data_IF_311710742502
#
_entry.id   IF_311710742502
#
_cell.length_a   1.000
_cell.length_b   1.000
_cell.length_c   1.000
_cell.angle_alpha   90.00
_cell.angle_beta   90.00
_cell.angle_gamma   90.00
#
_symmetry.space_group_name_H-M   'P 1'
#
loop_
_entity.id
_entity.type
_entity.pdbx_description
1 polymer ?
#
# COMPACT_ATOMS: atom_id res chain seq x y z
N UNK A 1 -0.62 -6.26 24.00
CA UNK A 1 -0.15 -6.18 22.70
C UNK A 1 -0.71 -4.88 22.30
N UNK A 2 -1.74 -4.66 21.62
CA UNK A 2 -2.50 -3.54 20.87
C UNK A 2 -1.92 -2.33 21.75
N UNK A 3 -1.71 -1.77 22.86
CA UNK A 3 -1.22 -0.39 23.00
C UNK A 3 0.41 -0.57 22.53
N UNK A 4 1.19 -1.54 22.55
CA UNK A 4 2.89 -1.60 21.65
C UNK A 4 2.64 -1.49 20.10
N UNK A 5 1.25 -1.84 19.37
CA UNK A 5 1.34 -1.31 18.21
C UNK A 5 0.89 -0.31 17.93
N UNK A 6 0.01 0.55 19.02
CA UNK A 6 -0.28 1.64 18.86
C UNK A 6 1.09 2.61 18.70
N UNK A 7 1.82 2.53 19.78
CA UNK A 7 3.04 2.91 19.92
C UNK A 7 3.87 2.88 18.72
N UNK A 8 4.34 1.45 18.29
CA UNK A 8 5.06 1.45 16.98
C UNK A 8 4.24 2.05 15.55
N UNK A 9 3.04 2.08 15.90
CA UNK A 9 2.53 2.58 14.46
C UNK A 9 2.67 4.33 14.58
N UNK A 10 3.18 5.19 15.65
CA UNK A 10 3.27 6.45 15.85
C UNK A 10 4.99 6.40 14.86
N UNK A 11 5.68 6.07 15.53
CA UNK A 11 7.33 5.50 14.95
C UNK A 11 6.99 5.06 13.50
N UNK A 12 6.48 3.96 13.70
CA UNK A 12 6.65 3.81 11.81
C UNK A 12 5.80 4.71 10.93
N UNK A 13 4.99 5.64 11.06
CA UNK A 13 4.34 6.66 10.78
C UNK A 13 4.95 8.01 9.95
N UNK A 14 6.32 7.75 11.01
CA UNK A 14 7.71 9.08 10.36
C UNK A 14 8.23 8.28 9.23
N UNK A 15 8.44 7.28 9.34
CA UNK A 15 9.10 6.81 8.04
C UNK A 15 7.82 6.44 7.12
N UNK A 16 6.89 6.28 7.39
CA UNK A 16 5.64 6.09 6.05
C UNK A 16 5.51 7.52 5.75
N UNK A 17 5.50 8.81 6.26
CA UNK A 17 5.21 9.58 5.36
C UNK A 17 6.86 10.05 4.60
N UNK A 18 7.37 10.18 5.56
CA UNK A 18 8.58 10.25 4.61
C UNK A 18 8.74 9.82 3.29
N UNK A 19 8.19 8.32 3.53
CA UNK A 19 8.04 7.70 2.13
C UNK A 19 7.53 8.44 1.12
N UNK A 20 6.01 8.54 1.50
CA UNK A 20 5.70 9.12 0.42
C UNK A 20 5.92 10.44 0.22
N UNK A 21 6.57 11.36 0.99
CA UNK A 21 7.12 12.69 0.66
C UNK A 21 8.36 12.38 -0.53
N UNK A 22 9.19 11.67 -0.50
CA UNK A 22 10.27 11.15 -1.32
C UNK A 22 9.87 10.21 -2.79
N UNK A 23 8.72 9.16 -2.39
CA UNK A 23 8.09 8.47 -3.44
C UNK A 23 6.88 8.91 -4.02
N UNK A 24 6.20 9.21 -3.29
CA UNK A 24 4.28 8.96 -3.50
C UNK A 24 4.04 7.83 -2.93
N UNK A 25 4.74 6.71 -2.96
CA UNK A 25 4.25 5.24 -2.35
C UNK A 25 4.37 5.84 -0.55
N UNK A 26 3.29 5.09 -0.43
CA UNK A 26 3.23 4.81 0.86
C UNK A 26 3.33 3.21 1.09
N UNK A 27 4.21 2.58 1.81
CA UNK A 27 4.70 1.68 2.26
C UNK A 27 4.31 0.85 3.71
N UNK A 28 2.99 0.84 3.69
CA UNK A 28 2.26 0.28 4.38
C UNK A 28 2.11 -1.65 4.52
N UNK A 29 2.71 -2.21 3.15
CA UNK A 29 3.13 -3.84 3.25
C UNK A 29 4.48 -3.74 4.12
N UNK A 30 5.54 -3.24 3.99
CA UNK A 30 6.55 -2.91 4.72
C UNK A 30 6.48 -2.54 6.49
N UNK A 31 5.50 -1.16 6.67
CA UNK A 31 5.62 -1.21 7.81
C UNK A 31 4.69 -2.02 8.85
N UNK A 32 3.74 -2.94 8.14
CA UNK A 32 3.18 -4.33 8.83
C UNK A 32 4.35 -5.27 9.00
N UNK A 33 5.13 -5.34 7.91
CA UNK A 33 6.13 -6.62 8.23
C UNK A 33 7.36 -6.65 9.22
N UNK A 34 7.54 -5.08 9.57
CA UNK A 34 8.16 -4.62 10.86
C UNK A 34 8.00 -4.84 11.81
N UNK A 35 6.37 -4.80 11.79
CA UNK A 35 5.74 -4.84 13.17
C UNK A 35 5.66 -6.27 13.23
N UNK A 36 4.98 -7.47 12.12
CA UNK A 36 5.20 -8.69 12.24
C UNK A 36 6.90 -8.88 13.11
N UNK A 37 7.86 -8.86 12.32
CA UNK A 37 9.20 -9.03 12.95
C UNK A 37 8.74 -8.93 14.61
N UNK A 38 8.73 -7.85 15.01
CA UNK A 38 8.69 -7.32 16.32
C UNK A 38 7.68 -8.15 17.16
N UNK A 39 6.90 -8.66 16.51
CA UNK A 39 5.35 -9.44 17.41
C UNK A 39 5.77 -10.84 16.98
N UNK A 40 7.04 -11.55 16.03
CA UNK A 40 7.38 -12.96 16.44
C UNK A 40 8.73 -12.85 17.58
N UNK A 41 9.01 -11.94 17.96
CA UNK A 41 9.79 -11.97 19.54
C UNK A 41 8.88 -12.31 20.67
N UNK A 42 7.59 -11.05 20.48
CA UNK A 42 7.05 -10.27 21.41
C UNK A 42 5.99 -11.87 21.71
N UNK A 43 5.35 -12.35 20.85
CA UNK A 43 3.98 -13.41 21.35
C UNK A 43 4.44 -14.81 20.23
N UNK A 44 5.59 -15.02 20.64
CA UNK A 44 5.98 -16.01 19.37
C UNK A 44 4.43 -17.21 19.74
N UNK A 45 4.35 -18.06 17.94
CA UNK A 45 3.50 -18.67 17.87
C UNK A 45 2.07 -18.36 17.89
N UNK A 46 1.87 -17.15 17.89
CA UNK A 46 0.41 -16.48 18.31
C UNK A 46 0.34 -15.54 17.02
N UNK A 47 -0.22 -16.48 15.98
CA UNK A 47 -0.40 -15.85 14.15
C UNK A 47 -1.57 -14.81 14.58
N UNK A 48 -2.61 -15.08 15.37
CA UNK A 48 -3.65 -13.90 15.19
C UNK A 48 -3.05 -12.91 15.97
N UNK A 49 -2.29 -12.92 16.80
CA UNK A 49 -1.78 -11.44 17.42
C UNK A 49 -0.77 -10.43 16.66
N UNK A 50 0.28 -11.49 15.62
CA UNK A 50 0.67 -11.01 14.80
C UNK A 50 0.34 -9.89 13.50
N UNK A 51 -0.86 -10.97 13.14
CA UNK A 51 -1.43 -10.14 11.89
C UNK A 51 -2.15 -8.92 12.37
N UNK A 52 -3.30 -8.83 13.38
CA UNK A 52 -3.60 -8.04 14.46
C UNK A 52 -2.42 -6.71 14.53
N UNK A 53 -1.52 -7.10 15.08
CA UNK A 53 -1.06 -5.87 15.61
C UNK A 53 0.06 -5.17 14.16
N UNK A 54 0.32 -5.43 12.88
CA UNK A 54 0.41 -5.61 11.60
C UNK A 54 -0.63 -4.64 11.19
N UNK A 55 -1.78 -5.17 11.27
CA UNK A 55 -2.94 -4.29 10.61
C UNK A 55 -3.24 -2.76 11.74
N UNK A 56 -2.72 -3.14 12.81
CA UNK A 56 -3.33 -1.91 13.44
C UNK A 56 -2.02 -0.62 12.92
N UNK A 57 -0.61 -1.44 12.77
CA UNK A 57 0.57 -0.15 12.71
C UNK A 57 0.44 0.01 11.29
N UNK A 58 -0.04 -0.79 10.24
CA UNK A 58 -0.34 -0.08 8.82
C UNK A 58 -0.92 0.58 8.61
N UNK A 59 -1.84 0.29 8.79
CA UNK A 59 -3.12 1.22 8.65
C UNK A 59 -3.28 2.47 9.82
N UNK A 60 -2.30 2.89 10.89
CA UNK A 60 -1.92 3.84 11.57
C UNK A 60 -0.68 4.87 10.31
N UNK A 61 0.68 3.76 9.82
CA UNK A 61 1.31 4.61 8.83
C UNK A 61 0.41 4.91 7.56
N UNK A 62 -0.68 4.13 7.20
CA UNK A 62 -1.48 4.49 5.60
C UNK A 62 -1.90 5.68 6.11
N UNK A 63 -2.86 5.83 7.44
CA UNK A 63 -3.68 6.82 7.52
C UNK A 63 -2.41 7.94 7.57
N UNK A 64 -1.50 8.17 8.25
CA UNK A 64 -0.63 9.30 8.08
C UNK A 64 -0.05 9.76 7.23
N UNK A 65 0.29 8.89 6.14
CA UNK A 65 0.68 9.07 4.63
C UNK A 65 -0.20 10.04 3.97
N UNK A 66 -1.48 9.42 3.90
CA UNK A 66 -2.57 9.81 3.16
C UNK A 66 -2.93 11.64 3.88
N UNK A 67 -2.82 11.46 4.91
CA UNK A 67 -3.35 12.76 5.87
C UNK A 67 -2.27 14.04 5.02
N UNK A 68 -0.60 13.41 5.17
CA UNK A 68 0.26 14.46 4.40
C UNK A 68 -0.01 14.90 2.97
N UNK A 69 -0.95 13.90 2.11
CA UNK A 69 -0.72 14.10 1.10
C UNK A 69 -2.47 15.29 0.97
N UNK A 70 -2.97 14.82 1.49
CA UNK A 70 -4.09 15.43 1.71
C UNK A 70 -3.60 17.06 2.35
N UNK A 71 -3.18 16.94 3.43
CA UNK A 71 -2.64 18.42 3.75
C UNK A 71 -1.81 19.49 2.98
N UNK A 72 -0.73 18.66 2.00
CA UNK A 72 -0.30 19.35 1.29
C UNK A 72 -1.11 19.88 0.32
N UNK A 73 -2.38 18.90 -0.64
CA UNK A 73 -3.11 19.60 -1.68
C UNK A 73 -3.46 20.60 -1.00
N UNK A 74 -4.22 20.86 0.12
CA UNK A 74 -5.25 21.72 0.84
C UNK A 74 -4.41 22.77 0.77
N UNK A 75 -2.92 22.62 0.99
CA UNK A 75 -2.22 23.70 1.17
C UNK A 75 -1.66 24.64 0.17
N UNK A 76 -1.36 24.04 -1.58
CA UNK A 76 -1.42 23.96 -2.60
C UNK A 76 -2.43 25.08 -2.65
N UNK A 77 -3.74 24.66 -2.38
CA UNK A 77 -4.96 25.15 -2.76
C UNK A 77 -5.94 26.26 -2.08
N UNK A 78 -4.87 27.26 -0.89
CA UNK A 78 -4.69 27.96 0.03
C UNK A 78 -5.85 27.35 1.28
N UNK A 79 -6.40 26.40 1.97
CA UNK A 79 -7.14 25.60 2.41
C UNK A 79 -6.43 25.72 3.86
N UNK A 80 -7.53 25.93 5.12
CA UNK A 80 -6.79 25.84 6.55
C UNK A 80 -6.63 24.20 6.74
N UNK A 81 -5.25 24.34 7.08
CA UNK A 81 -5.12 22.66 7.57
C UNK A 81 -5.77 21.76 9.17
N UNK A 82 -6.50 23.36 9.67
CA UNK A 82 -7.17 22.66 11.09
C UNK A 82 -8.64 22.18 10.32
N UNK A 83 -9.07 22.80 9.32
CA UNK A 83 -10.42 22.58 8.77
C UNK A 83 -10.21 21.05 7.79
N UNK A 84 -9.02 21.14 7.29
CA UNK A 84 -8.34 19.60 6.81
C UNK A 84 -9.02 18.85 7.57
N UNK A 85 -7.86 18.57 8.64
CA UNK A 85 -7.89 17.72 9.69
C UNK A 85 -9.43 17.46 10.45
N UNK A 86 -9.92 18.38 10.52
CA UNK A 86 -11.40 17.98 10.96
C UNK A 86 -12.20 17.38 9.93
N UNK A 87 -12.20 17.90 8.40
CA UNK A 87 -12.69 16.87 7.65
C UNK A 87 -12.68 15.55 7.43
N UNK A 88 -10.89 15.09 7.92
CA UNK A 88 -10.63 13.37 7.79
C UNK A 88 -11.29 12.80 8.97
N UNK A 89 -11.48 13.19 10.43
CA UNK A 89 -11.93 13.18 11.49
C UNK A 89 -13.32 12.68 10.70
N UNK A 90 -14.15 13.02 10.12
CA UNK A 90 -15.83 13.16 9.58
C UNK A 90 -15.22 11.78 8.88
N UNK A 91 -14.26 11.92 7.62
CA UNK A 91 -14.12 10.94 6.42
C UNK A 91 -13.84 9.57 7.33
N UNK A 92 -12.88 9.03 8.47
CA UNK A 92 -12.69 8.35 8.85
C UNK A 92 -14.39 7.61 9.31
N UNK A 93 -15.02 8.31 9.96
CA UNK A 93 -16.15 7.74 11.12
C UNK A 93 -17.17 7.78 10.08
N UNK A 94 -16.71 8.16 8.55
CA UNK A 94 -17.87 7.82 7.49
C UNK A 94 -17.34 6.49 7.42
N UNK A 95 -16.14 6.32 6.57
CA UNK A 95 -15.54 5.03 6.35
C UNK A 95 -15.43 3.84 6.83
N UNK A 96 -15.24 3.88 8.71
CA UNK A 96 -15.93 2.67 9.18
C UNK A 96 -17.01 2.32 9.06
N UNK A 97 -18.10 3.24 8.84
CA UNK A 97 -19.26 3.03 8.52
C UNK A 97 -19.76 1.69 7.10
N UNK A 98 -19.33 2.24 6.12
CA UNK A 98 -19.12 1.91 4.44
C UNK A 98 -18.10 0.27 4.62
N UNK A 99 -17.12 0.73 4.78
CA UNK A 99 -16.27 -0.28 4.88
C UNK A 99 -16.21 -1.85 4.88
N UNK A 100 -17.02 -1.71 5.86
CA UNK A 100 -17.67 -3.06 6.83
C UNK A 100 -18.54 -3.70 5.66
N UNK A 101 -19.37 -3.27 5.58
CA UNK A 101 -20.60 -3.45 4.14
C UNK A 101 -19.81 -4.03 2.97
N UNK A 102 -19.48 -2.90 2.69
CA UNK A 102 -18.45 -3.04 0.88
C UNK A 102 -17.62 -4.13 1.38
N UNK A 103 -16.81 -4.73 2.81
CA UNK A 103 -15.78 -5.83 2.71
C UNK A 103 -16.89 -7.25 2.45
N UNK A 104 -18.26 -7.17 3.13
CA UNK A 104 -18.83 -8.04 3.20
C UNK A 104 -19.66 -8.70 1.99
N UNK A 105 -19.64 -7.20 1.05
CA UNK A 105 -20.20 -7.63 -0.37
C UNK A 105 -18.93 -8.54 -0.92
N UNK A 106 -17.94 -7.95 -0.98
CA UNK A 106 -16.57 -8.35 -2.06
C UNK A 106 -16.26 -9.79 -1.54
N UNK A 107 -16.63 -9.68 -0.41
CA UNK A 107 -15.78 -11.44 0.56
C UNK A 107 -17.38 -12.66 0.31
N UNK A 108 -18.14 -12.05 0.07
CA UNK A 108 -19.67 -12.95 -0.09
C UNK A 108 -19.65 -13.24 -1.80
N UNK A 109 -18.62 -12.52 -2.55
CA UNK A 109 -19.03 -12.79 -4.29
C UNK A 109 -17.52 -13.16 -4.87
N UNK A 110 -16.38 -13.15 -4.10
CA UNK A 110 -15.02 -13.34 -4.35
C UNK A 110 -14.29 -13.91 -3.20
N UNK A 111 -13.59 -15.06 -3.36
CA UNK A 111 -12.65 -15.57 -2.76
C UNK A 111 -11.43 -14.72 -2.67
N UNK A 112 -11.07 -14.57 -1.14
CA UNK A 112 -9.82 -13.53 -1.12
C UNK A 112 -8.38 -14.64 -1.36
N UNK A 113 -7.80 -13.72 -2.04
CA UNK A 113 -6.37 -14.57 -2.55
C UNK A 113 -6.68 -15.51 -4.21
N UNK A 114 -8.17 -15.44 -4.28
CA UNK A 114 -8.16 -16.05 -5.96
C UNK A 114 -7.78 -15.19 -6.72
N UNK A 115 -8.09 -15.41 -8.04
CA UNK A 115 -7.79 -15.02 -9.08
C UNK A 115 -8.13 -13.58 -9.10
N UNK A 116 -9.40 -13.63 -9.00
CA UNK A 116 -10.52 -11.76 -8.94
C UNK A 116 -10.53 -10.98 -8.15
N UNK A 117 -9.64 -11.28 -6.83
CA UNK A 117 -9.12 -11.00 -5.49
C UNK A 117 -8.07 -11.07 -4.93
N UNK A 118 -6.77 -11.00 -5.79
CA UNK A 118 -5.74 -12.02 -5.67
C UNK A 118 -4.85 -11.05 -3.84
N UNK A 119 -5.00 -9.91 -3.78
CA UNK A 119 -4.63 -9.37 -2.70
C UNK A 119 -3.23 -9.93 -2.24
N UNK A 120 -2.32 -9.66 -2.95
CA UNK A 120 -0.98 -10.10 -2.79
C UNK A 120 -0.46 -9.23 -1.73
N UNK A 121 -0.77 -8.79 -1.19
CA UNK A 121 -0.16 -8.14 0.56
C UNK A 121 -0.46 -8.96 1.60
N UNK A 122 -1.83 -8.93 1.48
CA UNK A 122 -2.48 -9.88 2.41
C UNK A 122 -1.63 -11.29 2.86
N UNK A 123 -1.65 -11.98 1.44
CA UNK A 123 -1.17 -12.94 1.36
C UNK A 123 0.35 -13.16 1.55
N UNK A 124 0.97 -12.02 1.74
CA UNK A 124 2.31 -11.94 2.09
C UNK A 124 2.79 -11.72 3.17
N UNK A 125 1.57 -11.10 4.31
CA UNK A 125 1.39 -10.90 5.42
C UNK A 125 0.78 -12.72 6.09
N UNK A 126 0.17 -12.97 5.75
CA UNK A 126 0.05 -14.39 6.12
C UNK A 126 0.88 -15.12 6.24
N UNK A 127 1.92 -15.26 4.64
CA UNK A 127 2.70 -16.02 4.53
C UNK A 127 4.32 -15.62 5.79
N UNK A 128 4.40 -14.85 6.04
CA UNK A 128 5.35 -13.91 7.27
C UNK A 128 4.74 -14.30 8.50
N UNK A 129 3.30 -14.68 9.11
CA UNK A 129 3.06 -14.74 10.45
C UNK A 129 3.23 -16.70 10.36
N UNK A 130 2.90 -17.14 9.63
CA UNK A 130 3.49 -18.74 9.21
C UNK A 130 4.73 -18.62 9.62
N UNK A 131 5.92 -17.84 8.65
CA UNK A 131 7.03 -18.62 8.79
C UNK A 131 7.33 -18.41 10.25
N UNK A 132 7.42 -17.15 11.11
CA UNK A 132 7.51 -16.65 12.42
C UNK A 132 6.69 -17.60 13.62
N UNK A 133 5.49 -17.98 13.31
CA UNK A 133 4.91 -19.13 14.06
C UNK A 133 5.24 -20.43 14.05
N UNK A 134 5.92 -20.99 12.87
CA UNK A 134 6.87 -22.37 12.54
C UNK A 134 7.61 -22.41 12.62
N UNK A 135 8.59 -21.25 12.06
CA UNK A 135 10.23 -21.08 12.51
C UNK A 135 10.43 -21.34 11.25
N UNK A 136 12.15 -21.04 10.69
CA UNK A 136 12.84 -20.74 9.82
C UNK A 136 12.25 -22.02 8.82
N UNK A 137 11.97 -23.34 8.96
CA UNK A 137 11.95 -24.71 9.04
C UNK A 137 11.02 -24.49 7.76
N UNK A 138 9.71 -23.42 7.82
CA UNK A 138 8.60 -23.20 7.17
C UNK A 138 9.34 -22.85 5.70
N UNK A 139 10.59 -22.11 5.70
CA UNK A 139 10.70 -21.35 4.20
C UNK A 139 11.40 -22.57 3.20
N UNK A 140 10.40 -22.16 2.30
CA UNK A 140 11.30 -22.42 0.98
C UNK A 140 12.64 -22.56 0.98
N UNK A 141 13.22 -24.04 0.02
CA UNK A 141 14.36 -24.37 0.02
C UNK A 141 15.35 -23.01 -0.86
N UNK A 142 16.68 -22.24 -0.26
CA UNK A 142 17.14 -21.44 -0.72
C UNK A 142 16.79 -19.36 -0.14
N UNK A 143 15.21 -19.99 0.18
CA UNK A 143 14.91 -18.69 0.40
C UNK A 143 15.64 -17.93 1.64
N UNK A 144 16.47 -18.64 2.42
CA UNK A 144 17.54 -17.48 3.56
C UNK A 144 18.11 -16.74 3.07
N UNK A 145 18.85 -17.59 1.55
CA UNK A 145 20.22 -17.04 1.13
C UNK A 145 19.63 -15.96 0.13
N UNK A 146 18.47 -15.87 -0.30
CA UNK A 146 17.63 -14.96 -1.27
C UNK A 146 17.61 -13.59 0.02
N UNK A 147 16.83 -14.08 0.86
CA UNK A 147 16.75 -13.14 2.24
C UNK A 147 17.97 -12.13 2.63
N UNK A 148 19.02 -12.61 2.66
CA UNK A 148 20.40 -12.48 2.95
C UNK A 148 20.81 -11.28 2.00
N UNK A 149 20.71 -12.00 0.68
CA UNK A 149 21.27 -10.98 -0.54
C UNK A 149 19.94 -9.90 -0.82
N UNK A 150 19.07 -10.37 -0.86
CA UNK A 150 18.02 -8.90 -0.70
C UNK A 150 18.14 -7.47 0.02
N UNK A 151 18.55 -8.31 1.62
CA UNK A 151 19.16 -7.68 2.77
C UNK A 151 19.84 -6.87 2.58
N UNK A 152 21.14 -7.29 2.08
CA UNK A 152 22.65 -6.62 1.42
C UNK A 152 22.20 -5.73 0.40
N UNK A 153 21.95 -6.36 -0.65
CA UNK A 153 20.98 -5.07 -1.77
C UNK A 153 20.11 -3.84 -0.99
N UNK A 154 19.42 -4.33 -0.61
CA UNK A 154 18.47 -3.32 0.50
C UNK A 154 19.31 -2.29 1.70
N UNK A 155 20.29 -2.37 1.61
CA UNK A 155 21.26 -1.75 2.64
C UNK A 155 22.32 -0.84 1.81
N UNK A 156 22.71 -1.13 0.47
CA UNK A 156 23.33 -1.20 0.02
C UNK A 156 22.97 -0.01 -0.94
N UNK A 157 21.86 0.02 -1.47
CA UNK A 157 21.05 1.08 -2.01
C UNK A 157 20.74 2.44 -1.58
N UNK A 158 20.42 2.65 -0.15
CA UNK A 158 20.82 3.94 0.13
C UNK A 158 21.70 4.77 0.55
N UNK A 159 23.14 3.78 0.54
CA UNK A 159 24.34 4.03 0.82
C UNK A 159 24.43 4.91 -0.94
N UNK A 160 24.76 4.04 -1.88
CA UNK A 160 24.66 4.20 -2.66
C UNK A 160 24.38 5.63 -2.88
N UNK A 161 23.18 5.99 -2.57
CA UNK A 161 22.45 7.06 -3.16
C UNK A 161 23.04 8.58 -2.33
N UNK A 162 23.91 8.03 -1.59
CA UNK A 162 24.61 9.22 -0.62
C UNK A 162 26.10 9.85 -1.41
N UNK A 163 26.31 9.00 -2.44
CA UNK A 163 27.26 9.40 -3.27
C UNK A 163 27.16 10.20 -4.74
N UNK A 164 26.96 11.57 -4.39
CA UNK A 164 27.35 12.60 -5.31
C UNK A 164 26.85 12.43 -6.85
N UNK A 165 27.85 11.74 -7.14
CA UNK A 165 28.38 11.36 -8.36
C UNK A 165 27.66 10.60 -9.39
N UNK A 166 26.89 9.50 -8.14
CA UNK A 166 25.76 8.21 -8.88
C UNK A 166 24.25 8.43 -8.21
N UNK A 167 24.08 9.22 -7.53
CA UNK A 167 22.64 9.30 -6.99
C UNK A 167 21.55 9.07 -7.55
N UNK A 168 22.02 9.74 -9.26
CA UNK A 168 20.92 10.18 -9.95
C UNK A 168 20.52 9.29 -10.91
N UNK A 169 21.94 7.98 -10.58
CA UNK A 169 21.21 6.61 -11.48
C UNK A 169 20.91 5.16 -10.37
N UNK A 170 21.13 5.98 -9.24
CA UNK A 170 21.26 4.60 -8.44
C UNK A 170 19.05 5.00 -8.36
N UNK A 171 18.30 3.73 -8.33
CA UNK A 171 16.42 3.45 -8.14
C UNK A 171 16.52 3.57 -6.64
N UNK A 172 15.20 3.65 -6.61
CA UNK A 172 14.80 3.59 -5.11
C UNK A 172 14.59 2.23 -5.01
N UNK A 173 15.18 2.31 -3.64
CA UNK A 173 15.67 0.97 -2.87
C UNK A 173 13.76 0.56 -2.77
N UNK A 174 12.79 1.64 -1.85
CA UNK A 174 11.23 1.28 -1.76
C UNK A 174 10.64 0.96 -2.88
N UNK A 175 11.19 1.66 -4.19
CA UNK A 175 10.37 1.41 -5.45
C UNK A 175 10.78 0.30 -5.79
N UNK A 176 11.99 -0.82 -6.00
CA UNK A 176 12.30 -2.01 -6.17
C UNK A 176 11.78 -3.01 -5.06
N UNK A 177 11.12 -2.53 -4.07
CA UNK A 177 11.10 -3.49 -3.05
C UNK A 177 9.42 -3.83 -3.22
N UNK A 178 8.57 -2.82 -3.15
CA UNK A 178 7.56 -2.94 -4.01
C UNK A 178 7.05 -3.41 -5.50
N UNK A 179 8.11 -3.72 -6.06
CA UNK A 179 8.29 -4.17 -7.85
C UNK A 179 8.10 -5.69 -7.59
N UNK A 180 8.82 -6.41 -6.69
CA UNK A 180 9.27 -7.65 -6.63
C UNK A 180 7.93 -8.16 -5.48
N UNK A 181 6.92 -7.48 -4.95
CA UNK A 181 5.78 -7.63 -3.83
C UNK A 181 4.59 -7.57 -5.14
N UNK A 182 4.49 -6.59 -5.99
CA UNK A 182 3.20 -6.62 -6.96
C UNK A 182 2.92 -7.49 -7.92
N UNK A 183 2.21 -8.21 -8.38
CA UNK A 183 2.33 -8.57 -9.90
C UNK A 183 2.70 -7.71 -11.27
N UNK A 184 3.45 -8.58 -12.33
CA UNK A 184 4.45 -7.68 -13.25
C UNK A 184 3.40 -6.81 -13.98
N UNK A 185 2.02 -7.03 -14.20
CA UNK A 185 1.01 -6.18 -14.50
C UNK A 185 1.02 -4.85 -14.39
N UNK A 186 1.10 -5.19 -13.29
CA UNK A 186 0.43 -3.64 -12.82
C UNK A 186 1.45 -2.38 -12.93
N UNK A 187 2.95 -3.39 -13.07
CA UNK A 187 3.80 -2.23 -13.07
C UNK A 187 3.65 -2.17 -14.33
N UNK A 188 3.29 -2.57 -15.63
CA UNK A 188 3.01 -2.58 -16.75
C UNK A 188 2.22 -1.46 -17.40
N UNK A 189 0.87 -1.66 -16.61
CA UNK A 189 -0.17 -0.69 -16.37
C UNK A 189 0.36 0.72 -16.32
N UNK A 190 1.35 0.49 -15.21
CA UNK A 190 1.80 1.75 -14.37
C UNK A 190 2.33 2.53 -15.86
N UNK A 191 3.40 2.19 -16.37
CA UNK A 191 4.60 2.35 -17.41
C UNK A 191 3.20 2.68 -18.97
N UNK A 192 2.23 1.88 -19.24
CA UNK A 192 1.74 2.55 -20.27
C UNK A 192 0.58 3.72 -20.17
N UNK A 193 -0.08 3.88 -18.56
CA UNK A 193 -0.53 4.66 -17.91
C UNK A 193 0.35 6.03 -18.34
N UNK A 194 1.57 6.10 -17.91
CA UNK A 194 2.74 7.04 -17.70
C UNK A 194 3.15 7.69 -19.11
N UNK A 195 3.07 6.47 -20.64
CA UNK A 195 3.46 6.80 -21.77
C UNK A 195 2.17 7.72 -22.18
N UNK A 196 1.49 6.92 -21.90
CA UNK A 196 0.00 7.79 -22.68
C UNK A 196 -0.01 9.25 -22.15
N UNK A 197 0.51 9.62 -20.69
CA UNK A 197 0.32 10.87 -20.02
C UNK A 197 1.81 11.69 -20.88
N UNK A 198 2.51 11.06 -21.31
CA UNK A 198 3.38 11.53 -21.91
C UNK A 198 3.23 12.02 -23.29
N UNK A 199 2.69 11.24 -24.06
CA UNK A 199 2.27 11.31 -25.31
C UNK A 199 0.94 12.66 -25.29
N UNK A 200 0.24 12.64 -24.65
CA UNK A 200 -0.44 13.81 -24.14
C UNK A 200 -0.54 14.90 -23.76
N UNK A 201 0.84 15.09 -22.92
CA UNK A 201 1.39 15.90 -22.33
C UNK A 201 1.91 16.85 -23.56
N UNK A 202 2.81 16.15 -24.58
CA UNK A 202 3.77 16.60 -25.74
C UNK A 202 2.57 16.89 -27.07
N UNK A 203 1.23 16.86 -27.11
CA UNK A 203 0.33 17.14 -27.80
C UNK A 203 -0.33 18.24 -27.22
N UNK A 204 -0.79 18.60 -25.90
CA UNK A 204 -1.57 18.93 -25.69
C UNK A 204 -1.51 19.71 -24.13
N UNK A 205 -0.38 20.27 -23.70
CA UNK A 205 0.36 20.81 -22.38
C UNK A 205 -1.06 21.39 -21.63
N UNK A 206 -1.58 22.16 -21.94
CA UNK A 206 -2.69 23.17 -21.28
C UNK A 206 -4.26 21.73 -20.65
N UNK A 207 -3.96 21.03 -21.54
CA UNK A 207 -5.36 20.18 -21.28
C UNK A 207 -4.60 19.23 -20.16
N UNK A 208 -3.53 18.77 -20.50
CA UNK A 208 -2.60 17.93 -19.31
C UNK A 208 -2.83 18.70 -17.63
N UNK A 209 -2.28 20.06 -18.11
CA UNK A 209 -2.64 20.61 -16.91
C UNK A 209 -3.63 20.82 -16.07
N UNK A 210 -4.94 20.87 -16.48
CA UNK A 210 -6.21 21.35 -16.34
C UNK A 210 -6.89 20.01 -16.17
N UNK A 211 -6.92 19.21 -16.92
CA UNK A 211 -7.73 17.87 -16.65
C UNK A 211 -7.11 16.21 -16.15
N UNK A 212 -5.62 16.33 -16.43
CA UNK A 212 -5.12 14.94 -15.49
C UNK A 212 -5.50 15.01 -14.42
N UNK A 213 -5.47 15.20 -13.37
CA UNK A 213 -6.25 15.10 -12.45
C UNK A 213 -7.40 14.52 -12.16
N UNK A 214 -8.06 15.17 -12.55
CA UNK A 214 -9.83 15.33 -13.07
C UNK A 214 -9.97 13.37 -13.01
N UNK A 215 -9.69 13.31 -14.54
CA UNK A 215 -9.62 11.99 -14.95
C UNK A 215 -8.85 10.66 -14.50
N UNK A 216 -7.63 11.18 -13.84
CA UNK A 216 -7.34 9.86 -13.24
C UNK A 216 -7.99 9.82 -12.10
N UNK A 217 -8.82 10.31 -11.22
CA UNK A 217 -9.39 10.68 -10.01
C UNK A 217 -10.88 9.74 -10.61
N UNK A 218 -11.25 10.00 -11.71
CA UNK A 218 -12.78 9.87 -12.14
C UNK A 218 -12.41 8.08 -12.41
N UNK A 219 -11.30 7.80 -13.29
CA UNK A 219 -10.99 6.23 -13.75
C UNK A 219 -10.69 5.70 -12.25
N UNK A 220 -10.08 5.97 -11.50
CA UNK A 220 -9.74 5.90 -10.01
C UNK A 220 -11.61 5.23 -9.32
N UNK A 221 -12.61 6.19 -9.38
CA UNK A 221 -13.16 6.27 -8.71
C UNK A 221 -14.25 5.35 -9.68
N UNK A 222 -14.35 5.49 -10.57
CA UNK A 222 -15.25 4.46 -11.46
C UNK A 222 -14.87 3.41 -11.40
N UNK A 223 -13.72 2.76 -11.42
CA UNK A 223 -13.46 1.22 -11.05
C UNK A 223 -13.77 0.88 -10.01
N UNK A 224 -13.30 1.61 -8.92
CA UNK A 224 -14.43 0.80 -7.36
C UNK A 224 -15.78 0.91 -7.52
N UNK A 225 -16.07 1.91 -7.99
CA UNK A 225 -17.47 1.97 -7.84
C UNK A 225 -18.14 0.21 -8.76
N UNK A 226 -17.66 -0.05 -9.99
CA UNK A 226 -17.97 -0.76 -10.82
C UNK A 226 -17.41 -2.05 -9.95
N UNK A 227 -16.58 -1.64 -9.66
CA UNK A 227 -15.47 -3.11 -8.79
C UNK A 227 -16.79 -4.25 -7.69
N UNK A 228 -17.80 -2.63 -6.73
CA UNK A 228 -18.87 -2.61 -6.18
C UNK A 228 -20.29 -3.98 -7.18
N UNK A 229 -20.29 -3.01 -8.13
CA UNK A 229 -21.36 -3.87 -8.97
C UNK A 229 -21.42 -5.09 -9.75
N UNK A 230 -20.21 -5.11 -9.73
CA UNK A 230 -19.46 -6.80 -10.41
C UNK A 230 -19.74 -7.09 -8.97
N UNK A 231 -19.42 -7.24 -7.85
CA UNK A 231 -19.71 -8.03 -6.79
C UNK A 231 -21.04 -8.66 -6.14
N UNK A 232 -21.90 -7.55 -6.80
CA UNK A 232 -23.25 -7.54 -6.32
C UNK A 232 -24.12 -8.79 -7.53
N UNK A 233 -23.71 -8.03 -8.53
CA UNK A 233 -23.79 -8.81 -9.46
C UNK A 233 -23.58 -10.49 -9.90
N UNK A 234 -22.47 -10.85 -9.46
CA UNK A 234 -21.90 -12.09 -8.98
C UNK A 234 -22.90 -12.94 -7.69
N UNK A 235 -22.70 -12.32 -6.69
CA UNK A 235 -23.77 -12.98 -5.95
C UNK A 235 -24.85 -13.08 -6.40
N UNK A 236 -25.85 -12.24 -7.34
CA UNK A 236 -26.85 -12.46 -7.87
C UNK A 236 -26.98 -13.60 -8.77
N UNK A 237 -25.47 -14.19 -9.28
CA UNK A 237 -25.81 -14.83 -10.32
C UNK A 237 -25.74 -14.88 -11.64
N UNK A 238 -25.14 -13.46 -12.03
CA UNK A 238 -25.31 -13.15 -13.21
C UNK A 238 -23.55 -13.09 -13.41
N UNK A 239 -23.20 -13.38 -14.83
CA UNK A 239 -22.10 -13.58 -15.16
C UNK A 239 -21.18 -12.10 -15.20
N UNK A 240 -20.52 -11.77 -14.42
CA UNK A 240 -19.18 -10.59 -14.72
C UNK A 240 -19.13 -9.84 -16.25
N UNK A 241 -19.50 -8.93 -16.45
CA UNK A 241 -18.99 -8.27 -18.07
C UNK A 241 -17.86 -7.93 -18.30
N UNK A 242 -16.85 -8.71 -17.12
CA UNK A 242 -15.34 -8.88 -17.50
C UNK A 242 -14.71 -10.00 -17.67
#
# INVERSE_FOLDING_TARGET
>A
MTAIAIALSAILSIVAVRSVGETDINPVGGMGKVTQLAYGGLAPGQMSTNLMAAAITGAGASQAGDMMQDLKTGHLLGASPRNQFIAQLFGIGAGVLFVVPVYNIFTAGYELGGDKLPEPAAMAWKAMAELLAKGLDALPPQAGMAILIASAVGIAIPLLRKVDSIKDWVPSGLAMGIAFIIPAYYSLVMFYGMVAWFIWKRRNPTAVEKFNFALASGLVAGEGLMGIVNAVLTILGVESIT
#
